data_IF_999503870138
#
_entry.id   IF_999503870138
#
_cell.length_a   1.000
_cell.length_b   1.000
_cell.length_c   1.000
_cell.angle_alpha   90.00
_cell.angle_beta   90.00
_cell.angle_gamma   90.00
#
_symmetry.space_group_name_H-M   'P 1'
#
loop_
_entity.id
_entity.type
_entity.pdbx_description
1 polymer ?
#
# COMPACT_ATOMS: atom_id res chain seq x y z
N UNK A 1 -1.82 -2.30 -22.40
CA UNK A 1 -1.39 -2.03 -20.95
C UNK A 1 -1.23 -2.51 -19.33
N UNK A 2 -0.65 -2.01 -18.89
CA UNK A 2 0.02 -3.08 -17.64
C UNK A 2 -1.28 -3.08 -16.55
N UNK A 3 -1.56 -4.20 -15.80
CA UNK A 3 -2.73 -3.39 -14.81
C UNK A 3 -1.82 -3.36 -13.59
N UNK A 4 -2.58 -2.70 -12.84
CA UNK A 4 -1.89 -2.29 -11.48
C UNK A 4 -2.04 -3.73 -10.70
N UNK A 5 -0.92 -3.64 -10.01
CA UNK A 5 -1.14 -4.98 -8.75
C UNK A 5 -0.60 -4.39 -7.44
N UNK A 6 -1.97 -4.62 -6.76
CA UNK A 6 -1.61 -4.15 -5.50
C UNK A 6 -2.24 -5.34 -4.69
N UNK A 7 -1.16 -5.12 -3.33
CA UNK A 7 -1.12 -6.12 -2.45
C UNK A 7 -2.32 -5.18 -1.08
N UNK A 8 -3.12 -6.36 -1.18
CA UNK A 8 -3.84 -5.27 0.60
C UNK A 8 -3.64 -6.66 1.86
N UNK A 9 -2.87 -5.67 2.78
CA UNK A 9 -2.70 -6.92 3.73
C UNK A 9 -3.01 -6.16 5.23
N UNK A 10 -3.29 -7.31 6.34
CA UNK A 10 -3.60 -6.47 7.13
C UNK A 10 -2.91 -7.44 8.36
N UNK A 11 -1.49 -6.27 8.98
CA UNK A 11 -0.84 -6.74 9.71
C UNK A 11 -0.99 -6.75 11.02
N UNK A 12 -0.20 -6.98 11.81
CA UNK A 12 -0.69 -7.24 13.06
C UNK A 12 -1.59 -8.21 13.55
N UNK A 13 -1.90 -8.28 14.94
CA UNK A 13 -3.09 -9.25 16.11
C UNK A 13 -4.68 -8.89 15.38
N UNK A 14 -4.33 -7.53 14.76
CA UNK A 14 -5.92 -7.09 14.71
C UNK A 14 -6.90 -7.92 13.45
N UNK A 15 -7.86 -8.54 14.12
CA UNK A 15 -8.69 -9.59 12.96
C UNK A 15 -9.45 -8.81 12.72
N UNK A 16 -9.58 -6.95 12.46
CA UNK A 16 -11.08 -7.08 11.85
C UNK A 16 -11.15 -6.55 10.19
N UNK A 17 -10.90 -7.43 9.68
CA UNK A 17 -10.66 -7.80 8.26
C UNK A 17 -11.71 -7.42 6.53
N UNK A 18 -12.78 -6.40 7.49
CA UNK A 18 -14.06 -6.22 6.36
C UNK A 18 -13.36 -5.20 5.69
N UNK A 19 -12.96 -3.76 6.55
CA UNK A 19 -12.64 -2.65 5.65
C UNK A 19 -11.62 -2.86 4.86
N UNK A 20 -10.37 -3.51 4.79
CA UNK A 20 -9.63 -4.19 3.67
C UNK A 20 -10.50 -4.95 2.43
N UNK A 21 -11.20 -6.01 3.23
CA UNK A 21 -11.61 -6.67 1.91
C UNK A 21 -12.79 -6.03 0.78
N UNK A 22 -13.74 -4.68 1.39
CA UNK A 22 -13.93 -3.51 0.98
C UNK A 22 -13.37 -2.81 -0.58
N UNK A 23 -12.09 -2.32 0.44
CA UNK A 23 -11.15 -1.68 -0.48
C UNK A 23 -10.75 -2.97 -1.57
N UNK A 24 -10.22 -3.73 -1.13
CA UNK A 24 -9.79 -4.67 -2.17
C UNK A 24 -10.95 -4.94 -3.59
N UNK A 25 -11.86 -5.20 -3.13
CA UNK A 25 -13.07 -5.38 -4.31
C UNK A 25 -13.25 -3.59 -5.05
N UNK A 26 -13.16 -2.26 -4.14
CA UNK A 26 -13.08 -1.34 -5.02
C UNK A 26 -12.30 -1.76 -5.97
N UNK A 27 -11.02 -1.56 -5.53
CA UNK A 27 -9.73 -1.49 -6.67
C UNK A 27 -10.17 -2.47 -7.84
N UNK A 28 -10.63 -4.06 -7.26
CA UNK A 28 -10.59 -4.67 -8.53
C UNK A 28 -11.90 -3.73 -9.00
N UNK A 29 -12.55 -3.71 -9.07
CA UNK A 29 -13.70 -3.06 -9.63
C UNK A 29 -13.18 -2.19 -10.60
N UNK A 30 -12.31 -1.12 -10.20
CA UNK A 30 -11.73 0.28 -11.12
C UNK A 30 -10.61 -0.60 -11.77
N UNK A 31 -10.26 -1.77 -12.31
CA UNK A 31 -9.57 -2.57 -13.30
C UNK A 31 -8.22 -3.04 -12.22
N UNK A 32 -8.05 -2.84 -10.74
CA UNK A 32 -6.56 -3.25 -10.89
C UNK A 32 -6.70 -4.88 -10.48
N UNK A 33 -5.60 -5.36 -10.56
CA UNK A 33 -5.50 -7.31 -10.29
C UNK A 33 -4.83 -6.76 -8.35
N UNK A 34 -5.81 -7.41 -7.68
CA UNK A 34 -5.61 -7.33 -6.23
C UNK A 34 -5.29 -8.51 -5.50
N UNK A 35 -4.54 -8.65 -4.70
CA UNK A 35 -4.11 -9.80 -3.82
C UNK A 35 -4.21 -9.34 -2.22
N UNK A 36 -4.59 -10.25 -1.72
CA UNK A 36 -5.52 -10.05 -0.19
C UNK A 36 -4.77 -11.15 0.84
N UNK A 37 -3.65 -10.70 1.38
CA UNK A 37 -2.67 -11.54 2.06
C UNK A 37 -3.18 -11.89 3.36
N UNK A 38 -4.55 -11.82 3.42
CA UNK A 38 -5.20 -12.19 4.49
C UNK A 38 -4.45 -11.11 5.89
N UNK A 39 -5.04 -12.22 7.01
CA UNK A 39 -4.80 -11.45 8.44
C UNK A 39 -3.71 -11.53 8.84
N UNK A 40 -3.15 -10.81 9.68
CA UNK A 40 -1.95 -11.26 10.50
C UNK A 40 -0.54 -11.14 9.85
N UNK A 41 -0.70 -10.59 9.07
CA UNK A 41 0.46 -10.33 8.22
C UNK A 41 1.75 -9.93 8.84
N UNK A 42 3.01 -10.29 8.71
CA UNK A 42 4.10 -9.45 9.33
C UNK A 42 4.94 -8.85 7.72
N UNK A 43 5.70 -7.19 8.48
CA UNK A 43 6.23 -6.61 7.35
C UNK A 43 7.11 -7.45 6.01
N UNK A 44 7.86 -8.85 6.96
CA UNK A 44 8.77 -9.65 6.35
C UNK A 44 7.43 -10.38 5.06
N UNK A 45 6.20 -11.07 5.54
CA UNK A 45 5.71 -11.94 4.91
C UNK A 45 5.09 -10.56 3.65
N UNK A 46 4.38 -9.42 4.38
CA UNK A 46 3.95 -8.39 3.59
C UNK A 46 5.41 -8.45 2.12
N UNK A 47 6.35 -7.92 2.09
CA UNK A 47 7.20 -7.65 1.36
C UNK A 47 7.89 -8.51 0.43
N UNK A 48 7.78 -9.81 1.20
CA UNK A 48 8.05 -10.82 0.18
C UNK A 48 6.91 -11.15 -0.61
N UNK A 49 5.49 -11.19 -0.47
CA UNK A 49 4.57 -10.85 -1.53
C UNK A 49 4.67 -10.19 -2.68
N UNK A 50 5.15 -9.12 -2.23
CA UNK A 50 5.30 -7.81 -2.91
C UNK A 50 6.53 -7.97 -4.19
N UNK A 51 7.31 -8.77 -3.47
CA UNK A 51 8.57 -9.19 -4.32
C UNK A 51 7.94 -9.89 -5.19
N UNK A 52 7.40 -11.01 -4.89
CA UNK A 52 6.64 -12.28 -5.57
C UNK A 52 5.77 -11.95 -7.11
N UNK A 53 4.80 -11.42 -6.31
CA UNK A 53 3.69 -10.81 -7.13
C UNK A 53 4.32 -8.97 -8.12
N UNK A 54 5.23 -8.96 -7.88
CA UNK A 54 5.75 -7.97 -8.64
C UNK A 54 4.56 -6.64 -8.66
N UNK A 55 4.62 -6.19 -7.06
CA UNK A 55 3.09 -5.51 -6.30
C UNK A 55 3.58 -3.80 -7.33
N UNK A 56 2.79 -3.18 -7.55
CA UNK A 56 3.00 -1.92 -7.57
C UNK A 56 2.68 -0.89 -6.77
N UNK A 57 1.75 -1.49 -5.52
CA UNK A 57 1.01 -0.87 -4.17
C UNK A 57 0.81 -1.97 -3.26
N UNK A 58 1.32 -1.73 -2.26
CA UNK A 58 0.60 -2.01 -0.92
C UNK A 58 -0.09 -1.37 -0.42
N UNK A 59 -1.41 -1.56 0.20
CA UNK A 59 -2.02 -1.01 0.84
C UNK A 59 -2.47 -2.02 2.22
N UNK A 60 -2.08 -1.15 3.50
CA UNK A 60 -2.33 -1.77 4.56
C UNK A 60 -3.11 -0.99 5.52
N UNK A 61 -4.12 -1.96 5.94
CA UNK A 61 -5.14 -1.71 6.87
C UNK A 61 -5.20 -2.13 8.08
N UNK A 62 -4.87 -1.09 8.97
CA UNK A 62 -4.23 -0.90 10.11
C UNK A 62 -5.29 0.00 11.43
N UNK A 63 -5.61 -1.09 12.14
CA UNK A 63 -6.99 -0.34 13.41
C UNK A 63 -6.18 -0.61 14.82
N UNK A 64 -5.54 -1.05 14.72
CA UNK A 64 -5.03 -1.58 16.17
C UNK A 64 -3.85 0.22 16.83
N UNK A 65 -3.43 0.77 16.66
CA UNK A 65 -2.66 1.34 16.52
C UNK A 65 -1.52 1.30 16.10
N UNK A 66 -0.75 0.10 15.45
CA UNK A 66 0.49 -0.19 15.53
C UNK A 66 1.00 0.01 13.90
N UNK A 67 0.14 1.36 13.78
CA UNK A 67 1.32 2.09 12.20
C UNK A 67 2.35 2.53 12.23
N UNK A 68 2.28 2.87 13.59
CA UNK A 68 4.50 3.25 14.08
C UNK A 68 4.98 2.26 14.21
N UNK A 69 4.95 1.23 14.64
CA UNK A 69 5.80 -0.01 14.33
C UNK A 69 5.68 -0.86 13.23
N UNK A 70 5.10 -0.62 12.73
CA UNK A 70 4.95 -1.95 11.43
C UNK A 70 5.62 -0.99 10.45
N UNK A 71 5.09 0.62 9.93
CA UNK A 71 5.52 1.04 8.89
C UNK A 71 7.10 1.26 8.98
N UNK A 72 7.45 1.84 10.05
CA UNK A 72 9.24 2.13 9.66
C UNK A 72 9.84 0.46 9.27
N UNK A 73 9.41 -0.92 9.93
CA UNK A 73 10.15 -1.71 9.65
C UNK A 73 9.64 -2.21 8.00
N UNK A 74 8.05 -2.11 7.94
CA UNK A 74 8.34 -2.28 6.18
C UNK A 74 8.78 -1.67 5.22
N UNK A 75 8.85 -0.31 5.75
CA UNK A 75 9.81 0.59 4.61
C UNK A 75 11.29 0.19 4.56
N UNK A 76 11.88 -0.22 5.63
CA UNK A 76 12.56 -0.45 5.54
C UNK A 76 13.39 -1.75 5.09
N UNK A 77 12.52 -2.75 5.02
CA UNK A 77 12.73 -4.11 4.29
C UNK A 77 12.41 -3.61 2.82
N UNK A 78 11.48 -3.04 1.92
CA UNK A 78 11.33 -2.54 0.92
C UNK A 78 12.40 -1.87 0.56
N UNK A 79 13.14 -1.36 1.12
CA UNK A 79 14.16 -0.40 0.52
C UNK A 79 15.60 -1.51 0.40
N UNK A 80 15.95 -2.65 1.16
CA UNK A 80 16.31 -3.16 1.10
C UNK A 80 16.21 -4.63 0.61
N UNK A 81 15.01 -4.57 0.13
CA UNK A 81 14.48 -5.54 -1.42
C UNK A 81 14.55 -4.76 -2.58
N UNK A 82 15.56 -3.53 -3.00
CA UNK A 82 14.78 -2.42 -3.85
C UNK A 82 13.72 -2.32 -4.68
N UNK A 83 12.90 -2.44 -3.56
CA UNK A 83 11.34 -2.07 -3.64
C UNK A 83 10.88 -0.87 -3.46
N UNK A 84 11.63 -0.07 -3.14
CA UNK A 84 11.69 1.26 -2.95
C UNK A 84 10.83 2.54 -3.55
N UNK A 85 10.10 2.08 -5.23
CA UNK A 85 9.37 2.43 -5.72
C UNK A 85 8.34 2.30 -6.02
N UNK A 86 7.70 1.11 -4.85
CA UNK A 86 6.52 0.71 -4.73
C UNK A 86 5.77 1.58 -3.88
N UNK A 87 4.38 1.85 -4.03
CA UNK A 87 3.36 2.88 -3.48
C UNK A 87 3.01 2.74 -2.33
N UNK A 88 2.95 2.71 -1.30
CA UNK A 88 2.81 2.19 0.33
C UNK A 88 1.54 3.31 0.74
N UNK A 89 0.47 2.87 1.02
CA UNK A 89 -0.57 3.48 1.29
C UNK A 89 -1.19 2.66 2.49
N UNK A 90 -1.73 3.71 3.90
CA UNK A 90 -1.99 2.80 4.69
C UNK A 90 -3.73 3.48 5.28
N UNK A 91 -4.43 2.58 5.35
CA UNK A 91 -5.70 2.94 5.61
C UNK A 91 -6.17 2.25 7.51
N UNK A 92 -6.70 3.26 8.09
CA UNK A 92 -6.95 3.06 9.38
C UNK A 92 -7.42 4.42 10.37
N UNK A 93 -7.31 4.53 11.57
CA UNK A 93 -7.18 5.42 12.49
C UNK A 93 -6.05 5.71 12.60
N UNK A 94 -5.68 6.67 11.96
CA UNK A 94 -4.28 7.23 12.54
C UNK A 94 -5.03 8.67 12.70
N UNK A 95 -3.95 8.76 14.21
CA UNK A 95 -3.75 10.17 14.75
C UNK A 95 -3.02 11.39 13.56
N UNK A 96 -3.96 12.84 13.89
CA UNK A 96 -2.69 13.45 12.73
C UNK A 96 -1.51 13.74 13.50
N UNK A 97 -1.49 13.51 14.59
CA UNK A 97 0.36 13.84 14.99
C UNK A 97 1.43 12.70 14.38
N UNK A 98 0.71 11.62 13.65
CA UNK A 98 1.63 10.93 13.41
C UNK A 98 1.83 11.03 11.81
N UNK A 99 0.87 11.51 11.32
CA UNK A 99 1.08 11.55 9.62
C UNK A 99 2.61 12.20 9.28
N UNK A 100 2.85 13.46 9.97
CA UNK A 100 3.87 13.82 9.08
C UNK A 100 5.03 12.79 9.63
N UNK A 101 5.04 11.89 10.65
CA UNK A 101 6.40 11.11 10.49
C UNK A 101 5.97 9.76 9.71
N UNK A 102 4.90 9.02 9.16
CA UNK A 102 4.36 8.33 8.21
C UNK A 102 5.01 8.73 6.93
N UNK A 103 4.83 10.19 6.38
CA UNK A 103 5.26 10.72 5.30
C UNK A 103 6.72 10.54 5.19
N UNK A 104 6.99 10.93 6.27
CA UNK A 104 8.68 11.07 5.70
C UNK A 104 9.55 10.05 6.05
N UNK A 105 9.03 8.77 6.28
CA UNK A 105 9.34 6.99 5.63
C UNK A 105 9.03 6.90 4.49
N UNK A 106 8.18 7.72 3.63
CA UNK A 106 7.72 7.13 2.28
C UNK A 106 6.84 6.69 2.38
N UNK A 107 5.66 6.88 3.59
CA UNK A 107 4.25 6.38 3.57
C UNK A 107 3.79 7.69 2.54
N UNK A 108 2.87 7.58 0.83
CA UNK A 108 2.68 8.06 0.36
C UNK A 108 0.91 8.35 0.45
N UNK A 109 0.32 7.79 0.99
CA UNK A 109 -1.34 7.88 1.43
C UNK A 109 -1.61 7.22 2.36
N UNK A 110 -2.43 8.10 3.06
CA UNK A 110 -2.86 7.60 4.67
C UNK A 110 -4.20 8.10 4.25
N UNK A 111 -4.98 6.98 4.70
CA UNK A 111 -6.70 7.11 4.25
C UNK A 111 -7.09 7.28 5.55
N UNK A 112 -7.95 8.16 6.12
CA UNK A 112 -8.82 7.59 7.33
C UNK A 112 -10.28 7.27 7.03
N UNK A 113 -11.36 6.55 8.39
CA UNK A 113 -12.35 6.57 7.83
C UNK A 113 -13.43 7.52 7.61
N UNK A 114 -14.16 7.21 6.48
CA UNK A 114 -15.18 8.28 5.66
C UNK A 114 -14.38 8.74 4.45
N UNK A 115 -12.82 8.17 4.30
CA UNK A 115 -12.12 7.86 2.41
C UNK A 115 -13.27 7.43 1.86
N UNK A 116 -13.87 8.20 0.79
CA UNK A 116 -14.45 7.31 -0.68
C UNK A 116 -13.88 6.28 -1.23
N UNK A 117 -14.36 5.58 -1.50
CA UNK A 117 -13.66 4.62 -2.65
C UNK A 117 -12.40 5.02 -4.07
N UNK A 118 -13.44 6.24 -4.11
CA UNK A 118 -13.15 6.56 -5.66
C UNK A 118 -11.97 7.38 -5.41
N UNK A 119 -11.91 8.07 -4.03
CA UNK A 119 -10.30 9.00 -3.91
C UNK A 119 -9.20 8.01 -3.66
N UNK A 120 -9.20 6.88 -3.41
CA UNK A 120 -8.01 5.54 -2.81
C UNK A 120 -7.95 5.66 -4.44
N UNK A 121 -8.95 5.01 -5.13
CA UNK A 121 -8.45 4.70 -6.58
C UNK A 121 -7.67 5.71 -7.47
N UNK A 122 -8.58 7.15 -6.87
CA UNK A 122 -7.86 7.78 -8.11
C UNK A 122 -6.23 8.45 -7.71
N UNK A 123 -6.10 8.30 -6.41
CA UNK A 123 -5.14 8.49 -5.82
C UNK A 123 -3.73 7.60 -6.25
N UNK A 124 -4.12 5.96 -6.20
CA UNK A 124 -3.66 4.85 -6.82
C UNK A 124 -3.57 4.80 -7.97
N UNK A 125 -4.32 5.42 -9.03
CA UNK A 125 -4.17 5.79 -10.24
C UNK A 125 -3.40 6.76 -10.87
N UNK A 126 -2.86 8.09 -9.78
CA UNK A 126 -2.31 9.46 -10.44
C UNK A 126 -0.81 8.52 -9.54
N UNK A 127 -0.64 8.20 -8.50
CA UNK A 127 0.90 8.08 -7.76
C UNK A 127 1.24 6.80 -8.50
N UNK A 128 1.33 5.91 -8.66
CA UNK A 128 1.52 4.39 -8.72
C UNK A 128 2.34 4.37 -10.03
N UNK A 129 3.64 3.90 -10.08
CA UNK A 129 4.37 4.02 -11.18
C UNK A 129 3.84 3.58 -12.45
N UNK A 130 4.32 3.42 -12.96
CA UNK A 130 3.65 3.25 -15.03
C UNK A 130 4.75 2.16 -15.30
N UNK A 131 4.60 0.97 -14.94
CA UNK A 131 5.38 -0.49 -15.33
C UNK A 131 5.61 -0.54 -16.75
N UNK A 132 4.13 0.49 -17.61
CA UNK A 132 4.33 -0.29 -18.61
C UNK A 132 5.57 0.43 -19.79
N UNK A 133 5.88 -0.29 -20.50
CA UNK A 133 6.71 1.49 -21.03
C UNK A 133 7.46 1.11 -20.64
N UNK A 134 7.12 0.81 -19.54
CA UNK A 134 8.67 0.85 -18.69
C UNK A 134 9.58 1.84 -19.24
N UNK A 135 9.52 2.11 -19.68
CA UNK A 135 10.22 2.49 -20.70
C UNK A 135 10.00 3.82 -19.61
N UNK A 136 9.89 4.38 -19.76
CA UNK A 136 10.23 5.28 -19.85
C UNK A 136 11.16 5.22 -18.70
N UNK A 137 11.35 4.87 -18.55
CA UNK A 137 11.85 4.61 -17.81
C UNK A 137 11.68 5.01 -16.33
N UNK A 138 12.84 5.00 -15.47
CA UNK A 138 13.02 5.59 -14.57
C UNK A 138 12.76 7.16 -14.15
N UNK A 139 12.88 7.55 -15.68
CA UNK A 139 13.04 8.79 -15.22
C UNK A 139 11.69 9.23 -14.66
N UNK A 140 10.82 8.44 -15.39
CA UNK A 140 9.94 8.88 -14.73
C UNK A 140 8.80 8.47 -13.57
N UNK A 141 9.63 8.07 -13.02
CA UNK A 141 8.67 7.32 -11.94
C UNK A 141 9.30 8.82 -10.94
N UNK A 142 7.78 9.26 -10.76
CA UNK A 142 8.13 10.33 -9.66
C UNK A 142 8.66 9.91 -8.87
N UNK A 143 8.67 9.59 -8.74
CA UNK A 143 8.46 9.54 -7.67
C UNK A 143 7.92 10.27 -7.66
N UNK A 144 8.46 9.65 -7.22
CA UNK A 144 8.78 9.51 -6.22
C UNK A 144 8.91 9.63 -5.61
#
# INVERSE_FOLDING_TARGET
MHKLRVIIAKPGLDGHDRGAKVIARALRDAGMEVIYTGLRQTPEQIVSAALQEDADVIGLSILSGAHNHIAPRLMKLLKEKGLDDVLVLIGGIIPDVDIPQLKSIGVRGIFRPGTSMQEIVDFIKTNARDRVGGSTGPVLRPLA
#
